data_IF_795783878810
#
_entry.id   IF_795783878810
#
_cell.length_a   1.000
_cell.length_b   1.000
_cell.length_c   1.000
_cell.angle_alpha   90.00
_cell.angle_beta   90.00
_cell.angle_gamma   90.00
#
_symmetry.space_group_name_H-M   'P 1'
#
loop_
_entity.id
_entity.type
_entity.pdbx_description
1 polymer ?
#
# COMPACT_ATOMS: atom_id res chain seq x y z
N UNK A 1 17.44 -18.23 -14.64
CA UNK A 1 16.20 -18.73 -13.94
C UNK A 1 16.03 -18.18 -12.88
N UNK A 2 16.07 -16.98 -12.24
CA UNK A 2 15.68 -16.89 -10.72
C UNK A 2 14.00 -16.98 -9.88
N UNK A 3 14.35 -17.58 -8.64
CA UNK A 3 13.36 -17.32 -7.75
C UNK A 3 11.73 -16.81 -8.11
N UNK A 4 12.00 -15.41 -9.01
CA UNK A 4 10.50 -15.06 -9.45
C UNK A 4 9.90 -15.82 -10.66
N UNK A 5 10.38 -16.97 -11.67
CA UNK A 5 9.59 -17.59 -12.17
C UNK A 5 9.12 -19.08 -11.71
N UNK A 6 8.31 -19.07 -10.16
CA UNK A 6 7.88 -20.08 -10.29
C UNK A 6 6.76 -19.21 -9.63
N UNK A 7 6.57 -18.01 -9.19
CA UNK A 7 5.20 -17.23 -8.13
C UNK A 7 4.53 -16.62 -9.21
N UNK A 8 4.85 -16.36 -10.81
CA UNK A 8 3.56 -16.53 -11.35
C UNK A 8 3.17 -17.27 -12.17
N UNK A 9 3.44 -18.54 -12.36
CA UNK A 9 3.11 -19.67 -12.71
C UNK A 9 1.81 -20.44 -11.64
N UNK A 10 1.32 -19.57 -10.59
CA UNK A 10 -0.06 -19.84 -9.74
C UNK A 10 -1.04 -18.67 -10.06
N UNK A 11 -0.88 -17.76 -11.16
CA UNK A 11 -1.43 -16.55 -10.91
C UNK A 11 -2.02 -17.07 -12.41
N UNK A 12 -3.70 -17.70 -12.47
CA UNK A 12 -4.34 -18.33 -13.69
C UNK A 12 -4.46 -16.93 -15.17
N UNK A 13 -4.07 -16.04 -14.51
CA UNK A 13 -3.76 -15.23 -15.74
C UNK A 13 -2.66 -14.91 -16.52
N UNK A 14 -1.62 -15.65 -16.38
CA UNK A 14 -0.11 -15.48 -17.21
C UNK A 14 0.19 -16.86 -18.08
N UNK A 15 -0.36 -18.06 -16.89
CA UNK A 15 -0.16 -19.21 -18.05
C UNK A 15 -1.00 -20.27 -18.61
N UNK A 16 -1.89 -19.77 -19.17
CA UNK A 16 -3.14 -20.21 -19.95
C UNK A 16 -2.91 -19.82 -21.28
N UNK A 17 -1.79 -20.43 -21.92
CA UNK A 17 -1.54 -20.79 -23.43
C UNK A 17 -1.69 -19.34 -24.43
N UNK A 18 -1.43 -18.22 -23.89
CA UNK A 18 -1.29 -17.22 -24.70
C UNK A 18 -0.46 -17.35 -25.84
N UNK A 19 -0.91 -17.94 -27.01
CA UNK A 19 0.05 -17.32 -27.91
C UNK A 19 0.02 -15.56 -28.13
N UNK A 20 0.94 -14.99 -27.30
CA UNK A 20 1.56 -13.80 -28.10
C UNK A 20 1.56 -13.80 -29.34
N UNK A 21 2.33 -12.88 -29.83
CA UNK A 21 2.55 -12.48 -31.48
C UNK A 21 4.04 -13.09 -31.53
N UNK A 22 4.36 -14.05 -32.71
CA UNK A 22 5.28 -14.78 -32.46
C UNK A 22 6.50 -13.94 -33.18
N UNK A 23 7.62 -14.00 -32.87
CA UNK A 23 8.68 -13.12 -33.16
C UNK A 23 8.18 -11.91 -32.65
N UNK A 24 7.64 -11.53 -32.31
CA UNK A 24 7.68 -10.05 -31.57
C UNK A 24 8.37 -10.15 -30.27
N UNK A 25 9.75 -9.51 -29.95
CA UNK A 25 10.03 -9.72 -28.60
C UNK A 25 9.58 -8.50 -27.80
N UNK A 26 10.14 -8.53 -26.09
CA UNK A 26 9.60 -7.25 -26.06
C UNK A 26 10.44 -6.03 -26.45
N UNK A 27 11.83 -5.69 -27.15
CA UNK A 27 12.07 -4.62 -27.58
C UNK A 27 11.41 -4.34 -28.78
N UNK A 28 10.58 -4.81 -29.67
CA UNK A 28 10.48 -4.30 -30.44
C UNK A 28 8.45 -4.17 -30.42
N UNK A 29 7.76 -5.02 -29.08
CA UNK A 29 6.84 -4.86 -28.22
C UNK A 29 6.82 -3.18 -28.01
N UNK A 30 8.02 -3.02 -27.22
CA UNK A 30 8.31 -1.86 -26.76
C UNK A 30 8.26 -0.59 -27.33
N UNK A 31 8.97 -0.56 -28.41
CA UNK A 31 9.05 -0.02 -29.70
C UNK A 31 7.52 0.39 -30.33
N UNK A 32 6.56 -0.53 -30.41
CA UNK A 32 4.90 -0.30 -30.67
C UNK A 32 4.29 0.60 -29.62
N UNK A 33 4.56 0.16 -28.36
CA UNK A 33 4.24 0.93 -27.34
C UNK A 33 4.21 2.26 -27.34
N UNK A 34 5.30 2.52 -27.68
CA UNK A 34 5.33 4.24 -27.70
C UNK A 34 4.57 4.94 -28.76
N UNK A 35 3.88 4.32 -29.89
CA UNK A 35 3.33 5.05 -30.48
C UNK A 35 1.79 5.12 -29.94
N UNK A 36 0.68 5.61 -30.16
CA UNK A 36 -0.92 5.46 -29.76
C UNK A 36 -1.49 4.72 -30.35
N UNK A 37 -1.09 3.41 -30.66
CA UNK A 37 -1.72 1.83 -31.40
C UNK A 37 -1.90 1.67 -29.82
N UNK A 38 -1.47 1.41 -28.23
CA UNK A 38 -1.65 1.13 -27.20
C UNK A 38 -2.24 1.79 -26.65
N UNK A 39 -2.68 3.31 -26.60
CA UNK A 39 -3.38 4.12 -26.15
C UNK A 39 -4.77 4.24 -26.40
N UNK A 40 -4.69 3.94 -28.09
CA UNK A 40 -5.98 3.86 -28.65
C UNK A 40 -6.79 2.62 -28.05
N UNK A 41 -6.21 1.59 -28.18
CA UNK A 41 -6.62 -0.01 -27.38
C UNK A 41 -7.27 0.43 -26.18
N UNK A 42 -6.43 0.86 -25.21
CA UNK A 42 -6.43 1.08 -23.83
C UNK A 42 -8.03 1.89 -23.68
N UNK A 43 -8.26 3.07 -24.56
CA UNK A 43 -9.13 3.99 -24.42
C UNK A 43 -10.49 3.44 -25.23
N UNK A 44 -10.33 2.77 -26.32
CA UNK A 44 -11.44 2.03 -26.39
C UNK A 44 -11.59 0.82 -25.49
N UNK A 45 -11.17 -0.25 -24.74
CA UNK A 45 -11.46 -1.14 -23.99
C UNK A 45 -11.91 -0.23 -23.37
N UNK A 46 -11.64 1.12 -22.39
CA UNK A 46 -12.24 1.94 -21.34
C UNK A 46 -13.60 2.02 -21.42
N UNK A 47 -13.72 2.36 -22.93
CA UNK A 47 -15.37 2.96 -22.79
C UNK A 47 -16.30 1.47 -22.60
N UNK A 48 -15.67 0.50 -23.25
CA UNK A 48 -16.76 -1.00 -23.07
C UNK A 48 -16.16 -2.06 -21.97
N UNK A 49 -17.57 -1.56 -21.09
CA UNK A 49 -17.67 -2.66 -19.80
C UNK A 49 -17.07 -3.88 -20.26
N UNK A 50 -17.85 -4.63 -21.78
CA UNK A 50 -17.84 -5.59 -22.23
C UNK A 50 -17.37 -5.64 -23.82
N UNK A 51 -16.93 -6.69 -24.65
CA UNK A 51 -16.67 -6.87 -25.83
C UNK A 51 -18.07 -6.45 -26.93
N UNK A 52 -18.10 -5.53 -27.55
CA UNK A 52 -19.19 -5.05 -28.16
C UNK A 52 -19.07 -4.84 -29.28
N UNK A 53 -19.59 -5.05 -30.19
CA UNK A 53 -19.83 -4.91 -31.47
C UNK A 53 -19.19 -3.63 -32.44
N UNK A 54 -18.77 -2.72 -31.20
CA UNK A 54 -18.20 -1.33 -31.49
C UNK A 54 -16.95 -1.75 -31.60
N UNK A 55 -16.05 -2.54 -29.80
CA UNK A 55 -15.03 -2.63 -29.82
C UNK A 55 -14.47 -3.68 -31.01
N UNK A 56 -15.24 -4.57 -31.42
CA UNK A 56 -14.73 -5.65 -32.64
C UNK A 56 -14.70 -5.05 -33.73
N UNK A 57 -15.66 -4.29 -34.23
CA UNK A 57 -15.05 -3.41 -35.08
C UNK A 57 -14.03 -2.68 -35.82
N UNK A 58 -13.22 -1.77 -34.23
CA UNK A 58 -12.46 -1.12 -33.62
C UNK A 58 -11.16 -1.62 -33.52
N UNK A 59 -11.19 -3.09 -33.48
CA UNK A 59 -10.07 -4.28 -33.42
C UNK A 59 -9.75 -4.37 -34.61
N UNK A 60 -10.60 -4.31 -35.61
CA UNK A 60 -10.54 -4.90 -37.23
C UNK A 60 -9.87 -3.90 -37.49
N UNK A 61 -9.75 -2.77 -37.36
CA UNK A 61 -9.26 -1.25 -38.01
C UNK A 61 -7.73 -1.46 -37.26
N UNK A 62 -8.13 -1.36 -35.95
CA UNK A 62 -6.80 -1.16 -35.41
C UNK A 62 -5.92 -2.47 -35.38
N UNK A 63 -6.07 -3.53 -35.66
CA UNK A 63 -5.08 -4.83 -36.49
C UNK A 63 -4.52 -4.45 -37.61
N UNK A 64 -5.39 -4.16 -38.68
CA UNK A 64 -4.99 -3.24 -39.87
C UNK A 64 -3.80 -2.32 -39.30
N UNK A 65 -3.72 -1.21 -38.67
CA UNK A 65 -2.59 -0.32 -38.50
C UNK A 65 -1.91 -1.07 -37.76
N UNK A 66 -1.64 -1.87 -37.27
CA UNK A 66 -0.74 -2.80 -36.26
C UNK A 66 -0.13 -3.25 -37.45
N UNK A 67 -0.68 -4.21 -38.31
CA UNK A 67 -0.17 -4.72 -39.34
C UNK A 67 0.91 -3.89 -40.01
N UNK A 68 0.41 -2.65 -40.78
CA UNK A 68 0.80 -1.51 -41.36
C UNK A 68 2.39 -1.08 -40.59
N UNK A 69 2.18 -0.83 -39.27
CA UNK A 69 3.05 -0.19 -38.64
C UNK A 69 4.57 -1.32 -39.09
N UNK A 70 4.17 -2.56 -38.63
CA UNK A 70 5.33 -3.60 -38.62
C UNK A 70 5.38 -3.69 -39.87
N UNK A 71 4.75 -3.94 -40.90
CA UNK A 71 5.20 -3.87 -42.58
C UNK A 71 6.30 -1.99 -42.90
N UNK A 72 5.40 -1.37 -42.74
CA UNK A 72 5.73 -0.36 -43.44
C UNK A 72 6.78 0.65 -42.48
N UNK A 73 6.32 0.29 -40.85
CA UNK A 73 7.05 1.30 -40.24
C UNK A 73 6.65 2.85 -40.74
N UNK A 74 5.47 3.35 -40.80
CA UNK A 74 5.29 4.67 -41.44
C UNK A 74 5.56 5.56 -39.98
N UNK A 75 5.37 5.37 -38.80
CA UNK A 75 6.08 6.55 -37.80
C UNK A 75 7.28 6.23 -37.25
N UNK A 76 7.94 5.38 -37.99
CA UNK A 76 9.65 5.20 -37.38
C UNK A 76 9.78 4.87 -35.89
N UNK A 77 8.95 4.16 -35.50
CA UNK A 77 8.63 3.27 -34.09
C UNK A 77 9.22 2.20 -34.12
N UNK A 78 10.02 1.41 -35.20
CA UNK A 78 10.31 -0.06 -35.57
C UNK A 78 12.03 0.66 -35.47
N UNK A 79 13.09 -0.17 -35.09
CA UNK A 79 14.63 0.18 -35.83
C UNK A 79 14.70 -0.23 -37.30
N UNK A 80 13.67 -1.68 -37.29
CA UNK A 80 13.61 -1.29 -39.10
C UNK A 80 12.15 -2.35 -39.28
N UNK A 81 11.88 -2.71 -40.64
CA UNK A 81 10.57 -3.36 -41.29
C UNK A 81 10.37 -4.57 -40.59
N UNK A 82 9.30 -5.39 -40.19
CA UNK A 82 9.56 -6.58 -39.56
C UNK A 82 8.30 -7.35 -40.35
N UNK A 83 8.51 -7.35 -41.74
CA UNK A 83 7.32 -7.93 -42.45
C UNK A 83 6.73 -9.43 -42.47
N UNK A 84 7.57 -10.21 -41.66
CA UNK A 84 7.01 -11.75 -41.56
C UNK A 84 5.78 -11.29 -39.78
N UNK A 85 6.46 -10.05 -39.16
CA UNK A 85 5.24 -10.08 -37.95
C UNK A 85 4.00 -9.50 -38.45
N UNK A 86 4.30 -8.76 -39.67
CA UNK A 86 2.92 -7.72 -40.36
C UNK A 86 2.20 -9.29 -40.82
N UNK A 87 2.50 -10.21 -41.65
CA UNK A 87 1.88 -11.21 -42.49
C UNK A 87 1.57 -12.52 -41.43
N UNK A 88 2.16 -12.03 -39.97
CA UNK A 88 1.52 -13.03 -38.82
C UNK A 88 0.46 -12.45 -38.45
N UNK A 89 0.28 -11.15 -38.57
CA UNK A 89 -0.65 -10.22 -37.42
C UNK A 89 -1.89 -10.25 -38.62
N UNK A 90 -1.71 -10.74 -39.51
CA UNK A 90 -2.37 -10.45 -41.06
C UNK A 90 -3.17 -11.84 -40.97
N UNK A 91 -2.33 -13.08 -40.27
CA UNK A 91 -3.14 -14.07 -40.84
C UNK A 91 -3.83 -14.85 -39.51
N UNK A 92 -3.55 -14.14 -38.17
CA UNK A 92 -4.00 -14.35 -37.07
C UNK A 92 -5.31 -13.45 -36.24
N UNK A 93 -6.49 -13.48 -36.95
CA UNK A 93 -7.40 -13.04 -36.67
C UNK A 93 -7.98 -12.58 -35.42
N UNK A 94 -7.54 -13.74 -34.19
CA UNK A 94 -7.18 -13.77 -32.77
C UNK A 94 -6.61 -12.93 -32.12
N UNK A 95 -5.93 -12.33 -32.42
CA UNK A 95 -5.06 -11.48 -31.64
C UNK A 95 -5.87 -10.38 -32.15
N UNK A 96 -5.56 -9.31 -31.09
CA UNK A 96 -5.37 -9.73 -29.82
C UNK A 96 -6.19 -9.94 -28.88
N UNK A 97 -5.77 -11.38 -28.19
CA UNK A 97 -7.11 -11.61 -27.03
C UNK A 97 -8.00 -10.46 -26.27
N UNK A 98 -9.20 -10.81 -26.42
CA UNK A 98 -9.92 -9.86 -25.92
C UNK A 98 -10.19 -9.81 -24.64
N UNK A 99 -10.42 -10.96 -24.36
CA UNK A 99 -10.44 -11.47 -22.47
C UNK A 99 -9.42 -11.15 -21.72
N UNK A 100 -8.18 -11.65 -22.33
CA UNK A 100 -7.08 -10.72 -21.72
C UNK A 100 -6.88 -8.84 -21.92
N UNK A 101 -7.25 -8.45 -23.10
CA UNK A 101 -7.02 -6.75 -22.84
C UNK A 101 -8.12 -6.64 -21.56
N UNK A 102 -9.54 -7.28 -21.37
CA UNK A 102 -9.90 -6.85 -20.70
C UNK A 102 -9.99 -7.31 -18.89
N UNK A 103 -9.65 -8.12 -18.88
CA UNK A 103 -8.67 -8.18 -17.31
C UNK A 103 -7.51 -7.32 -17.02
N UNK A 104 -6.61 -6.87 -17.79
CA UNK A 104 -5.75 -5.92 -17.44
C UNK A 104 -6.42 -4.78 -17.48
N UNK A 105 -7.20 -4.31 -18.23
CA UNK A 105 -8.21 -3.03 -18.22
C UNK A 105 -9.12 -3.00 -16.93
N UNK A 106 -9.78 -4.16 -16.58
CA UNK A 106 -10.74 -4.30 -15.45
C UNK A 106 -9.96 -5.61 -14.44
N UNK A 107 -9.19 -5.13 -14.02
CA UNK A 107 -8.52 -6.27 -13.32
C UNK A 107 -9.50 -6.58 -12.06
N UNK A 108 -10.08 -8.42 -11.56
CA UNK A 108 -10.56 -8.58 -10.95
C UNK A 108 -9.81 -8.44 -9.55
N UNK A 109 -10.09 -7.36 -8.81
CA UNK A 109 -9.42 -7.04 -7.28
C UNK A 109 -9.73 -7.42 -6.20
N UNK A 110 -9.61 -7.03 -5.11
CA UNK A 110 -10.19 -7.59 -3.73
C UNK A 110 -11.28 -6.63 -3.76
N UNK A 111 -11.32 -5.58 -4.18
CA UNK A 111 -12.37 -3.94 -4.13
C UNK A 111 -13.48 -4.64 -5.34
N UNK A 112 -13.44 -5.33 -5.98
CA UNK A 112 -14.09 -5.69 -7.20
C UNK A 112 -15.20 -6.72 -6.79
N UNK A 113 -15.39 -7.20 -5.90
CA UNK A 113 -16.52 -7.97 -4.89
C UNK A 113 -16.62 -6.79 -3.81
N UNK A 114 -18.12 -6.60 -3.45
CA UNK A 114 -18.78 -5.37 -2.11
C UNK A 114 -17.94 -5.81 -0.95
N UNK A 115 -17.49 -6.92 -0.82
CA UNK A 115 -17.13 -7.32 0.16
C UNK A 115 -15.32 -7.01 0.43
N UNK A 116 -15.35 -5.72 1.24
CA UNK A 116 -13.72 -4.96 1.55
C UNK A 116 -13.75 -6.44 2.72
N UNK A 117 -12.10 -6.42 2.39
CA UNK A 117 -11.67 -7.36 3.86
C UNK A 117 -11.74 -6.82 4.95
N UNK A 118 -12.23 -7.36 6.28
CA UNK A 118 -12.44 -7.19 7.26
C UNK A 118 -10.53 -7.28 7.87
N UNK A 119 -10.22 -6.18 8.10
CA UNK A 119 -8.61 -5.47 8.23
C UNK A 119 -8.85 -5.64 9.64
N UNK A 120 -9.74 -5.51 10.61
CA UNK A 120 -10.51 -5.76 11.86
C UNK A 120 -9.63 -7.13 12.56
N UNK A 121 -10.40 -7.83 11.77
CA UNK A 121 -9.80 -9.55 12.29
C UNK A 121 -8.10 -9.62 12.33
N UNK A 122 -7.27 -8.75 11.99
CA UNK A 122 -5.80 -8.84 11.51
C UNK A 122 -5.39 -8.75 13.29
N UNK A 123 -5.46 -7.75 13.84
CA UNK A 123 -5.13 -7.53 15.45
C UNK A 123 -5.44 -8.82 15.89
N UNK A 124 -5.35 -10.47 15.57
CA UNK A 124 -5.58 -11.31 16.68
C UNK A 124 -4.20 -12.53 16.08
N UNK A 125 -2.76 -11.73 15.72
CA UNK A 125 -1.36 -12.39 15.55
C UNK A 125 -1.20 -13.30 17.03
N UNK A 126 -1.81 -12.73 18.26
CA UNK A 126 -1.89 -13.54 19.25
C UNK A 126 -2.28 -14.84 19.28
N UNK A 127 -2.75 -15.89 18.41
CA UNK A 127 -2.57 -17.36 18.65
C UNK A 127 -1.76 -18.07 17.47
N UNK A 128 -0.66 -17.89 17.66
CA UNK A 128 0.12 -18.72 16.56
C UNK A 128 0.08 -19.84 16.86
N UNK A 129 -0.40 -20.12 17.96
CA UNK A 129 -0.73 -21.95 18.67
C UNK A 129 -1.48 -22.44 17.41
N UNK A 130 -0.36 -23.26 16.39
CA UNK A 130 -0.60 -24.44 15.28
C UNK A 130 0.02 -24.01 14.47
N UNK A 131 -0.34 -23.16 13.56
CA UNK A 131 0.57 -22.49 12.33
C UNK A 131 1.86 -22.23 11.55
N UNK A 132 2.79 -21.59 12.69
CA UNK A 132 3.95 -21.85 12.39
C UNK A 132 5.16 -22.93 13.07
N UNK A 133 4.58 -23.62 14.12
CA UNK A 133 5.44 -25.27 14.31
C UNK A 133 6.63 -24.95 15.30
N UNK A 134 6.62 -23.06 15.74
CA UNK A 134 7.47 -22.90 16.84
C UNK A 134 7.41 -23.04 18.30
N UNK A 135 8.22 -23.89 18.85
CA UNK A 135 8.18 -23.71 20.23
C UNK A 135 8.14 -22.17 20.96
N UNK A 136 7.76 -22.08 22.24
CA UNK A 136 7.28 -21.49 23.03
C UNK A 136 8.94 -20.16 23.06
N UNK A 137 9.91 -20.95 23.67
CA UNK A 137 11.07 -20.07 22.99
C UNK A 137 11.77 -19.48 22.21
N UNK A 138 11.50 -20.14 20.91
CA UNK A 138 11.32 -19.91 19.81
C UNK A 138 10.65 -18.64 19.28
N UNK A 139 9.59 -18.59 19.87
CA UNK A 139 8.47 -17.81 19.60
C UNK A 139 8.68 -16.32 20.55
N UNK A 140 8.97 -16.30 21.92
CA UNK A 140 9.12 -15.70 22.81
C UNK A 140 10.84 -14.90 21.87
N UNK A 141 11.94 -15.35 21.51
CA UNK A 141 12.90 -14.91 20.49
C UNK A 141 12.72 -14.20 19.92
N UNK A 142 12.02 -15.00 18.81
CA UNK A 142 11.94 -13.86 17.42
C UNK A 142 10.10 -13.01 17.96
N UNK A 143 9.48 -13.05 18.45
CA UNK A 143 8.71 -11.84 18.84
C UNK A 143 9.67 -10.50 19.83
N UNK A 144 10.23 -11.15 20.72
CA UNK A 144 11.30 -9.76 21.10
C UNK A 144 12.09 -9.05 20.12
N UNK A 145 13.18 -9.74 19.17
CA UNK A 145 13.70 -9.88 18.35
C UNK A 145 13.33 -8.34 17.10
N UNK A 146 11.76 -9.18 16.81
CA UNK A 146 11.22 -8.43 15.51
C UNK A 146 9.86 -7.65 15.91
N UNK A 147 8.97 -8.32 16.63
CA UNK A 147 7.73 -7.65 16.88
C UNK A 147 7.50 -6.50 17.50
N UNK A 148 8.25 -6.42 18.56
CA UNK A 148 8.47 -5.62 19.75
C UNK A 148 8.47 -4.19 19.26
N UNK A 149 9.51 -4.31 18.31
CA UNK A 149 9.98 -2.47 17.66
C UNK A 149 8.05 -2.20 16.55
N UNK A 150 7.41 -3.56 15.72
CA UNK A 150 6.38 -2.84 15.23
C UNK A 150 5.33 -2.58 16.35
N UNK A 151 5.16 -3.65 17.10
CA UNK A 151 4.11 -3.20 18.23
C UNK A 151 4.46 -1.33 18.92
N UNK A 152 5.81 -1.34 19.37
CA UNK A 152 6.23 -0.24 20.14
C UNK A 152 6.06 1.27 18.96
N UNK A 153 6.04 0.86 17.74
CA UNK A 153 6.38 1.82 16.95
C UNK A 153 4.37 1.89 16.80
N UNK A 154 3.65 0.82 16.24
CA UNK A 154 2.08 1.28 16.40
C UNK A 154 1.41 1.98 17.19
N UNK A 155 1.91 1.28 18.44
CA UNK A 155 1.31 2.09 19.87
C UNK A 155 2.21 3.83 20.17
N UNK A 156 3.38 3.88 19.76
CA UNK A 156 3.73 5.53 19.46
C UNK A 156 2.85 6.59 18.47
N UNK A 157 2.49 5.52 17.23
CA UNK A 157 1.48 6.58 15.88
C UNK A 157 -0.42 6.34 16.39
N UNK A 158 -0.41 5.36 17.38
CA UNK A 158 -1.89 5.27 18.23
C UNK A 158 -2.21 6.85 18.87
N UNK A 159 -2.85 7.50 18.82
CA UNK A 159 -3.46 8.98 19.41
C UNK A 159 -3.14 8.25 20.85
N UNK A 160 -2.79 9.14 21.81
CA UNK A 160 -3.02 8.85 23.46
C UNK A 160 -4.28 9.94 24.05
N UNK A 161 -5.11 9.04 24.04
CA UNK A 161 -6.18 9.35 25.15
C UNK A 161 -6.14 9.19 26.25
N UNK A 162 -5.06 10.49 27.07
CA UNK A 162 -4.86 10.03 28.75
C UNK A 162 -6.05 10.20 29.15
N UNK A 163 -7.12 10.79 28.78
CA UNK A 163 -8.55 10.80 29.61
C UNK A 163 -9.24 9.73 29.91
N UNK A 164 -9.04 8.77 28.57
CA UNK A 164 -9.30 7.76 28.59
C UNK A 164 -8.80 6.78 29.64
N UNK A 165 -7.14 6.77 29.54
CA UNK A 165 -6.35 5.71 30.21
C UNK A 165 -7.07 6.30 31.62
N UNK A 166 -7.07 7.56 31.62
CA UNK A 166 -7.00 7.87 34.02
C UNK A 166 -8.60 7.19 33.67
N UNK A 167 -9.81 7.25 32.89
CA UNK A 167 -11.05 6.93 33.80
C UNK A 167 -11.03 5.26 33.64
N UNK A 168 -10.05 4.90 32.64
CA UNK A 168 -9.80 3.67 32.79
C UNK A 168 -9.21 2.64 34.28
N UNK A 169 -8.52 3.37 34.57
CA UNK A 169 -7.81 3.02 35.98
C UNK A 169 -8.69 3.74 36.97
N UNK A 170 -9.02 5.15 37.17
CA UNK A 170 -10.11 4.99 38.53
C UNK A 170 -11.22 4.06 38.01
N UNK A 171 -11.61 3.84 37.43
CA UNK A 171 -12.89 2.30 37.23
C UNK A 171 -12.63 1.14 37.41
N UNK A 172 -11.26 0.82 37.13
CA UNK A 172 -11.04 -0.59 37.77
C UNK A 172 -9.84 -1.28 38.39
N UNK A 173 -9.02 0.40 39.25
CA UNK A 173 -8.58 0.64 40.18
C UNK A 173 -7.10 -0.44 39.72
N UNK A 174 -6.96 -0.93 38.09
CA UNK A 174 -5.85 -1.17 37.50
C UNK A 174 -5.56 -0.39 36.69
N UNK A 175 -4.24 0.06 36.20
CA UNK A 175 -4.20 0.43 34.37
C UNK A 175 -4.69 -1.11 33.69
N UNK A 176 -5.56 -0.75 33.26
CA UNK A 176 -5.98 -1.77 32.36
C UNK A 176 -5.03 -1.59 30.84
N UNK A 177 -3.90 -2.09 31.11
CA UNK A 177 -2.70 -1.89 29.69
C UNK A 177 -2.97 -2.63 29.05
N UNK A 178 -3.99 -3.09 27.78
CA UNK A 178 -4.29 -4.01 27.06
C UNK A 178 -3.20 -3.00 25.94
N UNK A 179 -2.84 -2.28 25.80
CA UNK A 179 -1.72 -1.75 24.74
C UNK A 179 -0.57 -1.67 25.53
N UNK A 180 0.56 -1.31 25.04
CA UNK A 180 2.49 -0.65 24.87
C UNK A 180 2.29 0.47 25.56
N UNK A 181 2.16 0.37 26.81
CA UNK A 181 1.92 1.99 27.36
C UNK A 181 3.04 2.68 27.32
N UNK A 182 3.13 4.46 26.95
CA UNK A 182 3.77 4.96 27.05
C UNK A 182 5.08 5.41 28.50
N UNK A 183 4.39 4.36 29.30
CA UNK A 183 5.19 4.24 30.17
C UNK A 183 5.99 3.56 30.22
N UNK A 184 5.84 2.15 29.47
CA UNK A 184 7.06 1.14 29.24
C UNK A 184 8.39 2.09 28.12
N UNK A 185 7.79 3.48 27.69
CA UNK A 185 9.26 4.00 27.44
C UNK A 185 10.15 4.97 28.46
N UNK A 186 11.24 4.38 28.79
CA UNK A 186 12.07 4.80 30.21
C UNK A 186 12.36 6.14 29.65
N UNK A 187 13.44 5.95 28.42
CA UNK A 187 14.19 6.92 27.95
C UNK A 187 15.00 6.95 26.59
N UNK A 188 15.13 7.98 26.15
CA UNK A 188 15.94 8.10 24.91
C UNK A 188 17.70 7.99 25.16
N UNK A 189 17.77 7.29 24.36
CA UNK A 189 19.46 6.62 25.04
C UNK A 189 20.21 7.60 24.08
N UNK A 190 19.97 7.04 22.90
CA UNK A 190 21.08 7.46 21.41
C UNK A 190 20.69 7.92 20.76
N UNK A 191 21.57 8.72 19.88
CA UNK A 191 20.91 9.28 18.52
C UNK A 191 22.33 8.78 17.50
N UNK A 192 21.45 8.06 16.49
CA UNK A 192 22.07 7.83 15.16
C UNK A 192 21.58 7.69 13.54
N UNK A 193 22.34 7.76 12.73
CA UNK A 193 22.13 7.59 11.49
C UNK A 193 21.76 6.04 10.64
N UNK A 194 20.87 5.77 10.03
CA UNK A 194 20.57 4.55 9.54
C UNK A 194 20.25 4.63 8.16
N UNK A 195 21.03 4.30 6.99
CA UNK A 195 20.51 4.62 5.64
C UNK A 195 20.35 6.26 5.29
N UNK A 196 20.88 7.13 5.95
CA UNK A 196 20.22 8.18 5.54
C UNK A 196 19.11 8.85 6.72
N UNK A 197 17.81 7.40 7.36
CA UNK A 197 17.51 8.16 8.33
C UNK A 197 17.67 8.34 9.60
N UNK A 198 17.62 9.50 10.71
CA UNK A 198 17.41 9.23 11.63
C UNK A 198 17.09 8.63 12.34
N UNK A 199 17.81 7.86 13.45
CA UNK A 199 17.02 7.57 14.31
C UNK A 199 17.05 7.69 15.64
N UNK A 200 16.54 7.08 16.54
CA UNK A 200 16.79 7.26 18.21
C UNK A 200 16.90 5.83 18.67
N UNK A 201 17.73 5.39 19.23
CA UNK A 201 17.30 4.42 20.50
C UNK A 201 16.87 4.68 21.69
N UNK A 202 15.78 4.63 21.53
CA UNK A 202 14.60 4.13 22.82
C UNK A 202 14.56 2.73 23.71
N UNK A 203 14.97 2.98 24.91
CA UNK A 203 15.01 2.02 26.09
C UNK A 203 13.64 1.86 26.47
N UNK A 204 12.83 1.04 26.21
CA UNK A 204 11.60 0.63 26.76
C UNK A 204 12.34 -1.25 27.76
N UNK A 205 10.90 -0.68 28.35
CA UNK A 205 10.42 -2.20 29.10
C UNK A 205 9.84 -2.86 28.40
N UNK A 206 10.39 -4.35 28.42
CA UNK A 206 9.31 -5.16 27.45
C UNK A 206 8.17 -6.16 28.29
N UNK A 207 8.17 -5.90 29.68
CA UNK A 207 7.43 -6.49 30.66
C UNK A 207 5.97 -6.60 30.08
N UNK A 208 5.48 -5.38 29.76
CA UNK A 208 3.50 -5.26 29.16
C UNK A 208 3.70 -5.84 28.09
N UNK A 209 4.40 -6.15 26.64
CA UNK A 209 4.60 -6.98 25.73
C UNK A 209 4.49 -8.40 25.94
N UNK A 210 5.51 -8.59 26.86
CA UNK A 210 5.71 -9.93 27.39
C UNK A 210 4.41 -10.68 27.74
N UNK A 211 3.86 -9.62 28.96
CA UNK A 211 2.61 -10.38 29.20
C UNK A 211 1.23 -10.07 27.91
N UNK A 212 1.20 -9.52 27.16
CA UNK A 212 0.25 -9.35 26.17
C UNK A 212 0.35 -10.77 25.29
N UNK A 213 1.87 -11.48 25.02
CA UNK A 213 2.14 -12.51 24.46
C UNK A 213 2.40 -13.63 25.45
N UNK A 214 1.95 -13.74 26.56
CA UNK A 214 1.98 -14.66 27.53
C UNK A 214 0.19 -14.73 27.16
N UNK A 215 -0.81 -13.73 27.76
CA UNK A 215 -2.53 -14.18 28.00
C UNK A 215 -2.46 -14.89 26.03
N UNK A 216 -1.70 -14.82 25.58
CA UNK A 216 -2.33 -15.74 24.10
C UNK A 216 -1.95 -17.17 24.27
N UNK A 217 -0.80 -17.19 24.80
CA UNK A 217 -0.40 -18.40 24.83
C UNK A 217 -0.71 -19.78 26.27
N UNK A 218 -1.21 -20.79 25.44
CA UNK A 218 -1.68 -21.82 26.55
C UNK A 218 -0.76 -22.39 27.55
N UNK A 219 0.60 -22.61 27.47
CA UNK A 219 1.93 -22.57 28.06
C UNK A 219 3.07 -21.39 28.56
N UNK A 220 2.76 -20.94 29.05
CA UNK A 220 2.93 -19.58 29.68
C UNK A 220 4.46 -19.86 30.96
N UNK A 221 4.65 -21.00 31.23
CA UNK A 221 5.95 -21.23 32.02
C UNK A 221 7.29 -20.83 31.94
N UNK A 222 7.74 -20.87 30.23
CA UNK A 222 8.49 -20.56 30.01
C UNK A 222 8.91 -18.63 29.22
N UNK A 223 7.61 -18.10 29.76
CA UNK A 223 8.40 -16.77 29.39
C UNK A 223 9.01 -15.93 30.22
N UNK A 224 10.31 -15.44 29.80
CA UNK A 224 11.43 -14.61 30.21
C UNK A 224 10.76 -13.44 31.24
N UNK A 225 11.52 -13.10 32.26
CA UNK A 225 10.96 -11.51 33.01
C UNK A 225 11.42 -10.63 32.21
N UNK A 226 10.67 -9.50 32.52
CA UNK A 226 10.32 -8.55 31.92
C UNK A 226 12.07 -7.31 31.62
N UNK A 227 12.45 -7.61 29.97
CA UNK A 227 14.06 -7.00 29.87
C UNK A 227 13.64 -5.62 29.56
N UNK A 228 14.96 -4.98 29.86
CA UNK A 228 15.50 -3.47 29.01
C UNK A 228 15.86 -4.13 27.66
N UNK A 229 15.27 -3.15 26.74
CA UNK A 229 15.76 -3.03 26.16
C UNK A 229 15.60 -1.92 24.92
N UNK A 230 16.66 -2.11 24.03
CA UNK A 230 16.44 -0.20 23.34
C UNK A 230 16.24 -0.75 21.61
N UNK A 231 15.26 -0.10 21.67
CA UNK A 231 14.37 0.03 20.33
C UNK A 231 15.17 1.12 18.97
N UNK A 232 15.25 0.87 18.28
CA UNK A 232 15.73 1.93 16.87
C UNK A 232 14.51 2.72 16.19
N UNK A 233 14.24 3.53 16.47
CA UNK A 233 13.47 4.47 16.11
C UNK A 233 13.21 5.69 15.48
N UNK A 234 12.54 5.65 13.91
CA UNK A 234 12.64 6.82 13.36
C UNK A 234 12.91 8.23 14.34
N UNK A 235 13.43 9.09 13.91
CA UNK A 235 13.18 10.35 14.33
C UNK A 235 11.78 10.74 14.15
N UNK A 236 10.92 10.70 13.16
CA UNK A 236 9.80 11.37 12.90
C UNK A 236 8.54 11.06 14.12
N UNK A 237 9.07 9.45 14.04
CA UNK A 237 7.80 9.20 15.00
C UNK A 237 7.80 9.13 16.32
N UNK A 238 9.73 9.52 16.67
CA UNK A 238 9.94 9.89 18.45
C UNK A 238 9.46 11.32 18.27
N UNK A 239 9.80 12.19 17.34
CA UNK A 239 9.34 13.52 17.87
C UNK A 239 7.75 13.52 17.90
N UNK A 240 7.01 12.92 17.09
CA UNK A 240 5.40 12.78 17.18
C UNK A 240 4.93 12.20 18.42
N UNK A 241 5.77 11.50 19.43
CA UNK A 241 4.77 10.48 20.53
C UNK A 241 5.70 10.75 21.31
N UNK A 242 6.59 11.06 20.94
CA UNK A 242 7.92 11.41 22.37
C UNK A 242 8.53 12.74 22.75
N UNK A 243 7.87 13.94 22.14
CA UNK A 243 8.43 14.86 22.21
C UNK A 243 8.78 15.73 23.82
N UNK A 244 8.02 15.32 24.76
CA UNK A 244 8.41 15.86 26.04
C UNK A 244 10.03 14.85 26.56
N UNK A 245 9.65 13.47 26.00
CA UNK A 245 10.83 12.58 26.33
C UNK A 245 12.46 13.12 25.47
N UNK A 246 11.83 13.64 24.54
CA UNK A 246 12.98 13.82 23.45
C UNK A 246 13.52 15.72 23.80
N UNK A 247 12.98 16.46 24.47
CA UNK A 247 12.85 17.58 24.95
C UNK A 247 14.19 17.82 26.48
N UNK A 248 13.79 16.64 27.27
CA UNK A 248 13.73 16.28 28.71
C UNK A 248 15.79 15.27 28.34
N UNK A 249 15.57 15.12 27.23
CA UNK A 249 17.32 13.93 26.80
C UNK A 249 18.46 14.60 26.97
N UNK A 250 18.86 14.59 27.37
CA UNK A 250 20.42 15.08 27.39
C UNK A 250 21.70 14.86 26.21
N UNK A 251 20.75 14.29 25.32
CA UNK A 251 21.34 14.11 24.02
C UNK A 251 21.58 15.38 23.39
N UNK A 252 22.86 15.91 23.26
CA UNK A 252 23.24 17.09 22.52
C UNK A 252 22.89 17.10 21.11
N UNK A 253 21.76 17.62 20.75
CA UNK A 253 21.74 17.19 19.16
C UNK A 253 22.63 18.56 18.84
N UNK A 254 23.46 17.69 17.85
CA UNK A 254 24.61 18.18 17.40
C UNK A 254 23.74 18.70 16.27
N UNK A 255 23.69 19.79 15.95
CA UNK A 255 22.87 21.09 14.89
C UNK A 255 23.73 20.44 13.66
N UNK A 256 22.02 19.65 12.97
CA UNK A 256 22.87 19.48 11.70
C UNK A 256 23.29 19.43 11.07
N UNK A 257 25.39 19.63 10.69
CA UNK A 257 25.80 20.26 9.82
C UNK A 257 24.94 20.35 8.56
N UNK A 258 23.96 20.76 8.05
CA UNK A 258 23.11 20.91 6.86
C UNK A 258 24.12 21.15 6.04
N UNK A 259 25.01 20.21 4.82
CA UNK A 259 25.46 20.81 4.10
C UNK A 259 24.61 21.25 2.95
N UNK A 260 23.87 22.00 3.14
CA UNK A 260 23.43 22.39 1.89
C UNK A 260 23.52 22.33 0.26
N UNK A 261 23.24 21.15 0.08
CA UNK A 261 23.81 20.90 -1.39
C UNK A 261 22.35 21.47 -1.96
N UNK A 262 22.49 22.59 -2.74
CA UNK A 262 21.89 23.04 -3.17
C UNK A 262 20.53 23.25 -3.27
N UNK A 263 19.18 23.60 -3.43
CA UNK A 263 17.89 23.65 -3.22
C UNK A 263 17.70 23.26 -4.95
N UNK A 264 16.49 21.76 -4.06
CA UNK A 264 16.31 20.96 -5.40
C UNK A 264 15.33 22.76 -5.95
N UNK A 265 15.35 22.69 -6.91
CA UNK A 265 14.20 23.76 -7.60
C UNK A 265 13.26 23.14 -7.72
N UNK A 266 12.10 23.56 -7.30
CA UNK A 266 10.43 23.07 -7.30
C UNK A 266 10.35 22.51 -8.56
N UNK A 267 10.12 21.01 -8.53
CA UNK A 267 9.37 21.43 -10.64
C UNK A 267 8.49 22.06 -10.92
N UNK A 268 8.86 23.04 -11.42
CA UNK A 268 7.88 23.46 -12.51
C UNK A 268 6.56 22.97 -12.86
N UNK A 269 5.82 23.28 -12.59
CA UNK A 269 4.35 22.63 -13.34
C UNK A 269 4.32 23.35 -14.43
N UNK A 270 3.99 23.11 -15.92
CA UNK A 270 3.84 23.98 -16.81
C UNK A 270 2.20 24.66 -16.33
N UNK A 271 2.93 25.99 -16.61
CA UNK A 271 1.38 26.96 -16.85
C UNK A 271 0.81 26.46 -17.95
N UNK A 272 -0.43 26.22 -18.23
CA UNK A 272 -1.16 26.23 -19.39
C UNK A 272 -1.81 27.15 -19.02
N UNK A 273 -1.62 28.36 -20.06
CA UNK A 273 -2.16 29.52 -20.27
C UNK A 273 -3.71 28.97 -20.38
N UNK A 274 -5.11 29.66 -20.07
CA UNK A 274 -6.28 29.27 -20.78
C UNK A 274 -6.65 30.68 -20.93
N UNK A 275 -7.18 31.35 -21.71
CA UNK A 275 -8.20 32.14 -21.89
C UNK A 275 -8.95 32.30 -21.31
N UNK A 276 -9.21 33.64 -20.43
CA UNK A 276 -11.18 34.12 -19.79
C UNK A 276 -11.99 33.20 -20.45
N UNK A 277 -13.23 33.19 -19.90
CA UNK A 277 -14.34 33.76 -19.89
C UNK A 277 -15.30 33.47 -18.48
N UNK A 278 -15.97 34.25 -18.27
CA UNK A 278 -17.12 34.13 -17.66
C UNK A 278 -17.56 33.14 -16.93
N UNK A 279 -18.52 33.16 -15.68
CA UNK A 279 -19.61 32.75 -14.86
C UNK A 279 -19.48 32.50 -13.75
N UNK A 280 -19.84 33.87 -12.74
CA UNK A 280 -20.51 33.80 -11.08
C UNK A 280 -21.45 33.06 -11.01
N UNK A 281 -21.58 31.93 -10.04
CA UNK A 281 -22.47 31.36 -9.43
C UNK A 281 -21.77 30.97 -7.71
N UNK A 282 -22.74 32.04 -7.51
CA UNK A 282 -23.05 31.99 -5.70
C UNK A 282 -23.68 30.81 -5.16
N UNK A 283 -22.77 30.03 -4.67
CA UNK A 283 -22.86 28.79 -3.76
C UNK A 283 -23.41 29.79 -2.06
N UNK A 284 -24.31 29.77 -2.02
CA UNK A 284 -25.07 29.54 -0.44
C UNK A 284 -24.96 29.00 0.81
N UNK A 285 -23.90 29.03 2.27
CA UNK A 285 -23.89 28.09 2.42
C UNK A 285 -25.28 27.83 3.02
N UNK A 286 -25.45 26.41 2.66
CA UNK A 286 -26.71 26.14 3.65
C UNK A 286 -26.31 25.27 5.28
N UNK A 287 -27.17 26.13 6.32
CA UNK A 287 -26.58 25.68 7.99
C UNK A 287 -27.77 24.97 8.33
N UNK A 288 -27.12 23.42 8.82
CA UNK A 288 -27.70 22.43 8.88
C UNK A 288 -27.72 22.42 9.81
N UNK A 289 -28.64 23.55 10.73
CA UNK A 289 -28.56 23.24 12.24
C UNK A 289 -30.65 22.80 12.73
N UNK A 290 -30.96 21.88 12.30
CA UNK A 290 -32.14 22.09 12.85
C UNK A 290 -33.11 20.29 13.86
N UNK A 291 -33.84 20.66 14.52
CA UNK A 291 -33.71 19.22 15.56
C UNK A 291 -34.80 17.93 15.18
N UNK A 292 -34.34 16.67 15.78
CA UNK A 292 -35.15 15.81 15.31
C UNK A 292 -36.60 16.63 16.20
N UNK A 293 -38.01 15.60 15.21
CA UNK A 293 -39.42 15.46 16.29
C UNK A 293 -39.32 14.13 16.67
N UNK A 294 -40.29 14.01 17.56
CA UNK A 294 -40.80 12.93 18.63
C UNK A 294 -41.74 12.40 17.60
N UNK A 295 -41.84 10.78 18.58
CA UNK A 295 -42.86 10.10 18.56
C UNK A 295 -44.18 10.54 17.99
N UNK A 296 -44.83 9.65 17.56
CA UNK A 296 -46.19 8.64 17.67
C UNK A 296 -46.94 8.50 16.48
N UNK A 297 -48.32 7.19 16.36
CA UNK A 297 -47.85 6.02 17.62
C UNK A 297 -48.73 5.02 16.19
N UNK A 298 -48.18 3.33 17.07
CA UNK A 298 -48.69 2.18 16.31
C UNK A 298 -50.38 2.27 16.00
N UNK A 299 -50.35 2.12 14.44
CA UNK A 299 -51.50 0.96 14.04
C UNK A 299 -50.91 -0.30 13.48
N UNK A 300 -51.95 -1.27 14.12
CA UNK A 300 -51.79 -2.83 13.41
C UNK A 300 -53.09 -2.70 13.30
N UNK A 301 -53.43 -3.59 11.90
CA UNK A 301 -55.05 -3.92 11.96
C UNK A 301 -56.16 -2.88 11.87
#
# INVERSE_FOLDING_TARGET
MTKYDSVLKNFPFFDAGQQGLPGCGIVTARAVARGNLGDDLLHEALKSCTPTAQFLQFLNSWHHALALEFSTNPHGLLSRKHGAIAATIAAMPSFPNIDVIFAYVHPITLWSSDTRPDYHSWDSLASPNGQLGWDAATISASFGNNLYLGIAMQSFLKPYNLRAALEAHVNSGFLLETDFPRSSVLRIVKEKTLHNLLVYGVEISTGALSLQVKSGLEDASAFLMPTLRILWIPARTVNYALADLLSKSKIAVKPSKSKSKNPCKPYGRPETRLHSDAGAARFDIIDLTSPEPEDLPSRRF
#
